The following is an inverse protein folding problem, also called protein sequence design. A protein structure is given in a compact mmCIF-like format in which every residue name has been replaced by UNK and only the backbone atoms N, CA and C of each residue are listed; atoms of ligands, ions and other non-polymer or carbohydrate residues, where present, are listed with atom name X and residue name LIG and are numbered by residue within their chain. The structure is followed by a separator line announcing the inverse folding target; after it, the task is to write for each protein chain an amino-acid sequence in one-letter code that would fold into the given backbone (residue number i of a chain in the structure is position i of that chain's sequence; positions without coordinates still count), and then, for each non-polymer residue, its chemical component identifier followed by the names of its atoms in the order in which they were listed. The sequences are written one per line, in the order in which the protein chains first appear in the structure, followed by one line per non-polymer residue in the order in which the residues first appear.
data_IF_378743112236
#
_entry.id   IF_378743112236
#
_cell.length_a   1.000
_cell.length_b   1.000
_cell.length_c   1.000
_cell.angle_alpha   90.00
_cell.angle_beta   90.00
_cell.angle_gamma   90.00
#
_symmetry.space_group_name_H-M   'P 1'
#
loop_
_entity.id
_entity.type
_entity.pdbx_description
1 polymer ?
#
# COMPACT_ATOMS: atom_id res chain seq x y z
N UNK A 1 24.14 -22.12 -16.24
CA UNK A 1 25.55 -22.95 -15.30
C UNK A 1 26.69 -23.41 -16.33
N UNK A 2 27.80 -22.58 -16.21
CA UNK A 2 29.11 -22.57 -17.20
C UNK A 2 29.94 -23.66 -16.89
N UNK A 3 30.30 -25.07 -17.14
CA UNK A 3 30.96 -26.08 -16.63
C UNK A 3 32.37 -26.20 -17.30
N UNK A 4 33.42 -25.99 -16.50
CA UNK A 4 34.63 -25.95 -16.99
C UNK A 4 35.52 -27.34 -16.70
N UNK A 5 36.11 -28.17 -17.80
CA UNK A 5 36.69 -29.63 -17.33
C UNK A 5 38.23 -29.43 -17.98
N UNK A 6 38.59 -29.99 -16.52
CA UNK A 6 40.28 -29.70 -16.84
C UNK A 6 40.67 -31.06 -16.94
N UNK A 7 41.71 -31.68 -18.34
CA UNK A 7 42.33 -32.54 -18.66
C UNK A 7 43.47 -32.92 -18.73
N UNK A 8 44.09 -33.97 -18.91
CA UNK A 8 45.47 -34.51 -18.48
C UNK A 8 46.13 -33.81 -20.10
N UNK A 9 45.17 -33.20 -20.90
CA UNK A 9 46.09 -32.96 -21.93
C UNK A 9 46.03 -31.40 -22.54
N UNK A 10 45.12 -30.71 -21.21
CA UNK A 10 45.75 -28.74 -21.34
C UNK A 10 43.58 -28.69 -20.80
N UNK A 11 43.63 -27.90 -20.30
CA UNK A 11 42.45 -27.10 -19.96
C UNK A 11 42.06 -26.71 -21.19
N UNK A 12 40.51 -27.05 -21.26
CA UNK A 12 39.53 -26.60 -22.21
C UNK A 12 38.55 -26.18 -21.95
N UNK A 13 38.24 -25.05 -21.95
CA UNK A 13 37.08 -23.72 -21.45
C UNK A 13 35.85 -24.35 -22.38
N UNK A 14 35.04 -25.29 -22.13
CA UNK A 14 33.76 -26.06 -23.00
C UNK A 14 32.48 -25.74 -22.24
N UNK A 15 31.85 -24.41 -22.59
CA UNK A 15 30.90 -23.97 -21.90
C UNK A 15 29.70 -24.90 -22.27
N UNK A 16 29.36 -25.42 -20.93
CA UNK A 16 28.26 -26.43 -21.40
C UNK A 16 26.73 -25.66 -21.17
N UNK A 17 25.91 -25.15 -21.98
CA UNK A 17 24.80 -24.65 -21.63
C UNK A 17 23.72 -25.84 -21.15
N UNK A 18 23.50 -26.59 -20.10
CA UNK A 18 22.80 -27.34 -19.64
C UNK A 18 21.03 -27.12 -18.96
N UNK A 19 20.41 -27.72 -19.46
CA UNK A 19 19.27 -27.66 -19.54
C UNK A 19 18.67 -28.92 -18.79
N UNK A 20 17.42 -28.86 -17.60
CA UNK A 20 17.46 -30.16 -16.61
C UNK A 20 16.83 -30.77 -17.38
N UNK A 21 17.04 -32.14 -17.07
CA UNK A 21 16.70 -33.62 -18.29
C UNK A 21 16.85 -33.92 -19.33
N UNK A 22 18.02 -32.77 -20.05
CA UNK A 22 18.54 -32.99 -21.03
C UNK A 22 20.15 -33.20 -21.01
N UNK A 23 20.52 -34.94 -21.76
CA UNK A 23 22.05 -34.26 -21.87
C UNK A 23 22.97 -33.81 -22.89
N UNK A 24 23.84 -33.11 -22.56
CA UNK A 24 25.01 -32.98 -23.26
C UNK A 24 25.92 -33.38 -23.65
N UNK A 25 26.15 -34.24 -24.46
CA UNK A 25 27.43 -35.45 -24.99
C UNK A 25 28.98 -34.44 -25.55
N UNK A 26 29.67 -34.95 -25.17
CA UNK A 26 31.36 -34.42 -25.98
C UNK A 26 31.64 -35.58 -26.51
N UNK A 27 31.66 -34.81 -27.84
CA UNK A 27 31.82 -35.91 -28.97
C UNK A 27 33.65 -36.01 -28.67
N UNK A 28 34.22 -35.87 -28.18
CA UNK A 28 35.55 -36.18 -28.23
C UNK A 28 35.77 -37.35 -27.22
N UNK A 29 35.76 -37.34 -25.54
CA UNK A 29 35.31 -38.01 -24.66
C UNK A 29 34.92 -39.08 -24.32
N UNK A 30 33.66 -39.32 -24.89
CA UNK A 30 32.46 -40.37 -24.34
C UNK A 30 32.08 -39.71 -22.89
N UNK A 31 32.05 -38.71 -22.79
CA UNK A 31 31.37 -37.88 -21.57
C UNK A 31 30.11 -37.51 -21.85
N UNK A 32 28.75 -37.63 -21.12
CA UNK A 32 27.56 -37.81 -21.12
C UNK A 32 27.42 -36.52 -19.83
N UNK A 33 26.68 -35.32 -20.21
CA UNK A 33 26.55 -34.57 -18.70
C UNK A 33 25.30 -33.99 -18.92
N UNK A 34 24.63 -34.66 -17.27
CA UNK A 34 23.05 -33.95 -17.49
C UNK A 34 22.79 -33.70 -16.40
N UNK A 35 22.06 -32.42 -16.78
CA UNK A 35 21.84 -31.88 -15.63
C UNK A 35 20.44 -32.56 -15.18
N UNK A 36 20.02 -33.08 -13.47
CA UNK A 36 19.32 -33.10 -12.83
C UNK A 36 17.96 -32.34 -11.95
N UNK A 37 18.50 -31.86 -11.57
CA UNK A 37 17.77 -30.64 -10.87
C UNK A 37 18.42 -29.48 -9.97
N UNK A 38 18.25 -28.18 -9.98
CA UNK A 38 19.28 -27.19 -9.85
C UNK A 38 17.62 -27.03 -8.17
N UNK A 39 18.29 -26.65 -7.00
CA UNK A 39 17.60 -26.51 -5.83
C UNK A 39 18.48 -25.37 -5.51
N UNK A 40 17.13 -24.47 -5.41
CA UNK A 40 17.55 -23.06 -4.96
C UNK A 40 16.74 -23.13 -3.28
N UNK A 41 17.74 -22.08 -2.41
CA UNK A 41 16.96 -22.30 -1.25
C UNK A 41 16.15 -21.53 -1.02
N UNK A 42 15.06 -21.84 0.13
CA UNK A 42 13.72 -20.64 0.17
C UNK A 42 14.07 -19.22 0.83
N UNK A 43 13.36 -18.48 -0.09
CA UNK A 43 13.61 -17.10 -0.66
C UNK A 43 12.31 -16.33 0.49
N UNK A 44 12.48 -16.27 1.23
CA UNK A 44 11.47 -15.44 2.18
C UNK A 44 10.97 -13.91 1.59
N UNK A 45 12.40 -13.40 1.13
CA UNK A 45 12.07 -11.72 0.30
C UNK A 45 10.99 -12.22 -0.96
N UNK A 46 10.57 -13.44 -1.45
CA UNK A 46 9.77 -13.34 -2.49
C UNK A 46 8.43 -13.04 -1.81
N UNK A 47 8.21 -13.11 -0.56
CA UNK A 47 6.68 -13.06 -0.05
C UNK A 47 6.89 -11.55 0.84
N UNK A 48 7.51 -10.69 -0.05
CA UNK A 48 7.33 -9.35 0.65
C UNK A 48 7.03 -8.31 -0.52
N UNK A 49 6.55 -7.23 -0.72
CA UNK A 49 5.81 -5.88 -1.07
C UNK A 49 6.94 -5.55 -1.50
N UNK A 50 7.00 -4.71 -2.76
CA UNK A 50 7.61 -3.50 -2.96
C UNK A 50 7.05 -2.96 -4.45
N UNK A 51 7.35 -1.11 -4.04
CA UNK A 51 7.52 -0.36 -4.55
C UNK A 51 8.45 0.31 -5.34
N UNK A 52 8.02 0.48 -7.19
CA UNK A 52 9.23 1.21 -8.12
C UNK A 52 8.45 1.92 -8.13
N UNK A 53 9.14 3.46 -8.17
CA UNK A 53 8.89 4.81 -8.86
C UNK A 53 9.42 4.90 -10.38
N UNK A 54 10.02 3.90 -11.03
CA UNK A 54 10.75 4.00 -12.00
C UNK A 54 12.20 4.60 -11.93
N UNK A 55 12.45 4.83 -11.09
CA UNK A 55 13.91 4.89 -10.82
C UNK A 55 14.63 4.20 -9.60
N UNK A 56 13.89 4.14 -8.17
CA UNK A 56 14.19 4.01 -7.04
C UNK A 56 13.21 2.56 -6.87
N UNK A 57 13.86 1.44 -6.15
CA UNK A 57 12.71 0.29 -5.36
C UNK A 57 13.07 0.62 -4.26
N UNK A 58 12.21 0.18 -3.70
CA UNK A 58 12.11 -0.36 -2.29
C UNK A 58 11.50 -1.98 -1.44
N UNK A 59 11.53 -2.85 -0.44
CA UNK A 59 11.11 -3.11 -0.32
C UNK A 59 10.13 -2.41 1.01
N UNK A 60 8.55 -3.12 1.32
CA UNK A 60 7.74 -2.47 2.14
C UNK A 60 7.58 -3.26 2.98
N UNK A 61 7.52 -2.24 4.24
CA UNK A 61 7.11 -3.23 6.01
C UNK A 61 5.75 -2.93 5.97
N UNK A 62 5.29 -3.74 6.81
CA UNK A 62 4.04 -3.87 7.17
C UNK A 62 3.11 -2.58 7.21
N UNK A 63 3.69 -1.23 8.02
CA UNK A 63 2.87 0.01 8.19
C UNK A 63 3.07 0.59 6.80
N UNK A 64 4.25 0.64 5.85
CA UNK A 64 4.36 1.31 4.44
C UNK A 64 3.18 0.70 3.85
N UNK A 65 2.94 -0.20 3.78
CA UNK A 65 2.07 -1.36 3.08
C UNK A 65 0.61 -0.83 3.66
N UNK A 66 0.74 -0.96 4.43
CA UNK A 66 -0.67 -0.55 4.42
C UNK A 66 -1.28 0.60 4.63
N UNK A 67 -0.43 1.94 4.77
CA UNK A 67 -0.58 2.78 4.12
C UNK A 67 -1.05 3.76 2.57
N UNK A 68 -0.14 2.91 2.23
CA UNK A 68 -0.05 3.03 0.43
C UNK A 68 -1.46 2.38 -0.02
N UNK A 69 -1.49 1.31 0.70
CA UNK A 69 -3.00 0.39 -0.03
C UNK A 69 -4.34 1.35 0.42
N UNK A 70 -4.04 2.50 0.81
CA UNK A 70 -5.50 3.21 1.32
C UNK A 70 -5.31 3.84 0.05
N UNK A 71 -4.65 4.10 -0.56
CA UNK A 71 -4.67 5.13 -1.70
C UNK A 71 -4.41 4.30 -3.21
N UNK A 72 -4.34 3.18 -3.65
CA UNK A 72 -4.73 2.38 -4.18
C UNK A 72 -5.26 2.73 -5.67
N UNK A 73 -4.48 2.83 -7.00
CA UNK A 73 -4.92 3.16 -7.92
C UNK A 73 -4.76 2.61 -8.95
N UNK A 74 -5.66 2.21 -10.07
CA UNK A 74 -5.94 1.05 -11.17
C UNK A 74 -4.56 1.00 -12.06
N UNK A 75 -3.92 2.50 -12.46
CA UNK A 75 -3.14 2.08 -13.46
C UNK A 75 -2.64 4.14 -12.83
N UNK A 76 -1.66 4.17 -13.80
CA UNK A 76 -0.67 5.43 -13.72
C UNK A 76 -1.35 7.02 -13.59
N UNK A 77 -2.20 6.45 -15.13
CA UNK A 77 -3.12 7.69 -15.43
C UNK A 77 -4.26 8.32 -14.43
N UNK A 78 -5.10 7.52 -13.76
CA UNK A 78 -5.93 7.37 -12.83
C UNK A 78 -5.29 7.77 -11.49
N UNK A 79 -3.87 7.35 -11.23
CA UNK A 79 -3.06 8.08 -10.37
C UNK A 79 -2.56 9.80 -10.38
N UNK A 80 -2.51 9.94 -11.40
CA UNK A 80 -2.09 11.37 -11.98
C UNK A 80 -3.22 11.93 -11.82
N UNK A 81 -4.62 11.57 -12.37
CA UNK A 81 -5.31 12.82 -12.35
C UNK A 81 -6.24 12.57 -10.86
N UNK A 82 -6.19 12.11 -9.69
CA UNK A 82 -6.50 11.41 -8.45
C UNK A 82 -8.23 10.67 -8.55
N UNK A 83 -8.33 10.46 -9.79
CA UNK A 83 -9.41 9.21 -10.02
C UNK A 83 -8.94 7.76 -9.22
N UNK A 84 -8.79 7.48 -8.24
CA UNK A 84 -8.06 6.36 -7.35
C UNK A 84 -9.76 6.12 -6.52
N UNK A 85 -9.74 4.58 -6.21
CA UNK A 85 -11.13 3.96 -4.83
C UNK A 85 -9.94 4.42 -3.98
N UNK A 86 -10.35 5.19 -3.27
CA UNK A 86 -10.11 5.43 -1.54
C UNK A 86 -11.14 5.44 -0.81
N UNK A 87 -10.57 4.87 0.69
CA UNK A 87 -11.80 4.45 1.20
C UNK A 87 -11.94 5.27 1.82
N UNK A 88 -13.54 5.31 2.45
CA UNK A 88 -14.55 6.75 2.85
C UNK A 88 -13.62 7.02 4.54
N UNK A 89 -12.71 6.12 4.96
CA UNK A 89 -12.53 6.31 6.47
C UNK A 89 -11.42 6.86 6.07
N UNK A 90 -10.59 7.18 4.79
CA UNK A 90 -9.38 7.77 4.72
C UNK A 90 -9.10 9.14 5.21
N UNK A 91 -10.34 9.53 5.01
CA UNK A 91 -10.86 11.30 5.48
C UNK A 91 -11.97 11.73 5.83
N UNK A 92 -11.67 12.40 6.71
CA UNK A 92 -12.97 12.64 7.90
C UNK A 92 -13.15 14.51 7.31
N UNK A 93 -14.28 14.63 7.12
CA UNK A 93 -14.56 16.23 7.03
C UNK A 93 -15.50 16.69 8.04
N UNK A 94 -15.54 17.47 8.29
CA UNK A 94 -16.04 18.45 9.12
C UNK A 94 -17.04 19.77 8.59
N UNK A 95 -18.11 19.90 8.85
CA UNK A 95 -18.70 21.23 8.60
C UNK A 95 -18.16 22.42 9.36
N UNK A 96 -17.68 23.38 9.46
CA UNK A 96 -18.04 24.33 10.43
C UNK A 96 -18.71 25.60 9.79
N UNK A 97 -18.82 26.85 10.68
CA UNK A 97 -19.51 28.00 9.85
C UNK A 97 -19.65 28.44 8.99
N UNK A 98 -17.82 28.71 8.46
CA UNK A 98 -18.31 29.63 7.16
C UNK A 98 -17.10 28.83 6.24
N UNK A 99 -16.42 27.68 6.74
CA UNK A 99 -15.84 26.32 6.28
C UNK A 99 -16.29 25.25 6.36
N UNK A 100 -15.31 24.12 5.52
CA UNK A 100 -15.19 22.85 5.80
C UNK A 100 -13.99 22.40 6.05
N UNK A 101 -13.96 21.37 7.14
CA UNK A 101 -12.32 21.23 7.35
C UNK A 101 -12.01 19.57 7.07
N UNK A 102 -11.38 19.08 6.59
CA UNK A 102 -11.11 17.87 5.69
C UNK A 102 -9.94 17.73 6.37
N UNK A 103 -9.63 16.44 7.14
CA UNK A 103 -8.52 15.55 8.18
C UNK A 103 -8.27 14.23 7.16
N UNK A 104 -7.22 14.00 6.74
CA UNK A 104 -6.85 12.64 6.10
C UNK A 104 -5.51 12.67 6.83
N UNK A 105 -5.96 11.23 6.48
CA UNK A 105 -4.41 10.63 6.97
C UNK A 105 -3.18 10.40 6.35
N UNK A 106 -1.88 11.01 6.76
CA UNK A 106 -1.11 11.30 6.19
C UNK A 106 -0.40 10.76 5.44
N UNK A 107 -0.27 11.10 4.08
CA UNK A 107 0.31 10.40 3.20
C UNK A 107 1.91 9.88 3.29
N UNK A 108 2.16 8.74 3.39
CA UNK A 108 3.52 8.51 3.46
C UNK A 108 4.42 9.34 2.41
N UNK A 109 5.61 10.17 2.61
CA UNK A 109 6.15 10.84 2.01
C UNK A 109 7.33 9.93 1.39
N UNK A 110 8.02 9.92 -0.08
CA UNK A 110 8.94 9.14 -0.98
C UNK A 110 10.33 9.13 -0.03
N UNK A 111 10.83 10.26 0.88
CA UNK A 111 11.78 10.22 1.80
C UNK A 111 11.50 8.82 2.79
N UNK A 112 10.35 8.41 3.11
CA UNK A 112 10.00 7.58 4.31
C UNK A 112 9.63 6.11 3.68
N UNK A 113 9.41 6.01 2.19
CA UNK A 113 9.49 4.77 1.51
C UNK A 113 11.11 4.34 1.01
N UNK A 114 11.23 5.55 0.29
CA UNK A 114 12.80 5.04 -0.29
C UNK A 114 13.82 5.13 1.12
N UNK A 115 13.78 5.64 2.74
CA UNK A 115 15.26 5.18 3.07
C UNK A 115 15.78 4.61 2.83
N UNK A 116 16.97 4.81 3.20
CA UNK A 116 18.03 4.10 2.97
C UNK A 116 18.48 2.35 4.10
N UNK A 117 17.30 2.31 4.35
CA UNK A 117 17.33 0.63 5.75
C UNK A 117 16.42 -0.33 4.51
N UNK A 118 15.19 0.36 3.36
CA UNK A 118 13.94 0.15 2.84
C UNK A 118 14.47 -0.34 1.37
N UNK A 119 15.81 0.96 0.77
CA UNK A 119 16.01 0.70 -0.73
C UNK A 119 17.00 -0.53 -0.73
N UNK A 120 16.41 -0.66 -2.85
CA UNK A 120 17.45 -1.76 -3.18
C UNK A 120 18.24 -0.80 -4.03
N UNK A 121 19.75 -1.73 -3.87
CA UNK A 121 19.43 -2.99 -3.89
C UNK A 121 20.26 -3.43 -2.18
N UNK A 122 19.87 -4.66 -1.97
CA UNK A 122 20.12 -5.31 -0.67
C UNK A 122 20.29 -6.59 -0.69
N UNK A 123 21.02 -7.11 0.59
CA UNK A 123 21.56 -8.13 0.92
C UNK A 123 20.60 -8.68 2.10
N UNK A 124 20.12 -9.86 1.69
CA UNK A 124 19.13 -10.67 3.10
C UNK A 124 19.77 -12.18 3.00
N UNK A 125 20.29 -12.59 4.03
CA UNK A 125 20.96 -14.09 3.51
C UNK A 125 21.59 -14.45 2.68
N UNK A 126 22.49 -13.79 2.14
CA UNK A 126 23.09 -14.12 0.84
C UNK A 126 21.81 -14.11 -0.46
N UNK A 127 21.14 -13.43 -0.29
CA UNK A 127 20.53 -13.44 -1.88
C UNK A 127 20.43 -11.51 -1.75
N UNK A 128 20.72 -11.34 -2.98
CA UNK A 128 21.10 -9.88 -3.43
C UNK A 128 19.79 -9.99 -4.09
N UNK A 129 18.89 -8.95 -3.79
CA UNK A 129 17.60 -8.24 -4.34
C UNK A 129 18.11 -7.26 -4.86
N UNK A 130 17.82 -7.17 -6.37
CA UNK A 130 17.84 -5.55 -7.29
C UNK A 130 16.78 -5.43 -7.74
N UNK A 131 16.92 -4.34 -8.74
CA UNK A 131 15.93 -3.92 -10.01
C UNK A 131 17.20 -4.51 -11.25
N UNK A 132 16.44 -5.29 -11.77
CA UNK A 132 17.12 -5.82 -12.92
C UNK A 132 16.26 -5.90 -14.03
N UNK A 133 16.54 -5.55 -14.99
CA UNK A 133 15.74 -4.85 -16.22
C UNK A 133 14.29 -4.37 -16.38
N UNK A 134 13.97 -3.48 -15.32
CA UNK A 134 12.54 -2.68 -14.72
C UNK A 134 11.85 -3.94 -13.53
N UNK A 135 12.39 -4.75 -13.62
CA UNK A 135 11.93 -6.08 -12.82
C UNK A 135 12.86 -6.16 -11.53
N UNK A 136 11.96 -6.50 -9.87
CA UNK A 136 12.91 -6.58 -8.98
C UNK A 136 12.97 -8.43 -8.86
N UNK A 137 14.33 -8.54 -9.06
CA UNK A 137 15.01 -9.90 -8.79
C UNK A 137 15.75 -10.20 -7.53
N UNK A 138 15.86 -11.38 -7.39
CA UNK A 138 16.58 -12.20 -6.59
C UNK A 138 17.45 -13.07 -6.90
N UNK A 139 18.65 -12.84 -6.26
CA UNK A 139 19.85 -13.36 -6.72
C UNK A 139 20.45 -14.11 -6.08
N UNK A 140 20.23 -15.70 -5.57
CA UNK A 140 20.67 -16.19 -4.62
C UNK A 140 22.31 -16.60 -4.60
N UNK A 141 23.31 -16.23 -3.72
CA UNK A 141 24.86 -16.57 -3.42
C UNK A 141 25.00 -17.54 -4.07
N UNK A 142 24.36 -19.04 -3.92
CA UNK A 142 24.92 -19.97 -3.65
C UNK A 142 23.08 -20.89 -4.14
N UNK A 143 23.31 -21.59 -5.37
CA UNK A 143 22.14 -22.56 -5.86
C UNK A 143 23.00 -24.15 -5.87
N UNK A 144 22.18 -25.46 -5.07
CA UNK A 144 22.76 -26.51 -5.58
C UNK A 144 22.36 -26.95 -6.67
N UNK A 145 23.23 -27.60 -7.35
CA UNK A 145 22.61 -28.30 -8.71
C UNK A 145 23.12 -29.88 -8.96
N UNK A 146 22.05 -30.93 -9.23
CA UNK A 146 22.67 -32.08 -9.36
C UNK A 146 23.32 -32.40 -10.66
N UNK A 147 24.19 -32.91 -10.75
CA UNK A 147 24.71 -33.23 -12.05
C UNK A 147 25.09 -34.87 -12.14
N UNK A 148 24.57 -35.19 -13.22
CA UNK A 148 24.87 -36.67 -13.48
C UNK A 148 26.09 -36.71 -14.62
N UNK A 149 27.08 -37.61 -14.60
CA UNK A 149 28.01 -37.82 -15.37
C UNK A 149 27.73 -39.11 -15.50
N UNK A 150 28.38 -39.63 -16.95
CA UNK A 150 27.84 -41.01 -17.94
C UNK A 150 29.47 -40.76 -18.50
N UNK A 151 30.37 -41.94 -18.15
CA UNK A 151 31.42 -41.83 -18.75
C UNK A 151 31.72 -43.45 -19.23
N UNK A 152 31.87 -43.43 -20.72
CA UNK A 152 31.99 -44.81 -21.08
C UNK A 152 33.64 -45.45 -21.54
N UNK A 153 33.93 -46.62 -21.10
CA UNK A 153 35.11 -47.30 -21.59
C UNK A 153 36.12 -46.52 -20.84
N UNK A 154 36.13 -45.93 -19.60
CA UNK A 154 37.06 -45.29 -18.78
C UNK A 154 36.76 -46.18 -17.12
N UNK A 155 38.10 -45.98 -16.27
CA UNK A 155 37.62 -46.10 -14.43
C UNK A 155 37.78 -45.03 -13.68
N UNK A 156 36.59 -44.57 -13.01
CA UNK A 156 36.80 -43.23 -12.03
C UNK A 156 37.52 -43.71 -10.76
N UNK A 157 38.32 -42.89 -10.78
CA UNK A 157 39.31 -42.97 -9.48
C UNK A 157 38.64 -41.60 -8.58
N UNK A 158 38.35 -41.21 -7.55
CA UNK A 158 37.73 -40.11 -6.47
C UNK A 158 39.03 -39.91 -6.18
N UNK A 159 39.53 -38.24 -6.31
CA UNK A 159 40.09 -37.96 -5.33
C UNK A 159 39.75 -36.87 -4.88
N UNK A 160 39.80 -37.14 -3.04
CA UNK A 160 39.42 -36.37 -2.24
C UNK A 160 40.49 -35.05 -1.75
N UNK A 161 40.25 -34.18 -2.31
CA UNK A 161 41.54 -33.08 -1.33
C UNK A 161 41.09 -33.23 0.02
N UNK A 162 41.63 -32.86 0.91
CA UNK A 162 41.70 -33.05 2.28
C UNK A 162 41.88 -31.69 2.60
N UNK A 163 41.30 -30.33 1.80
CA UNK A 163 41.83 -29.11 2.15
C UNK A 163 41.09 -28.45 3.33
N UNK A 164 42.17 -27.85 4.21
CA UNK A 164 41.76 -27.09 5.26
C UNK A 164 41.39 -25.67 4.71
N UNK A 165 39.88 -25.04 5.38
CA UNK A 165 40.01 -23.72 5.25
C UNK A 165 40.16 -22.98 6.57
N UNK A 166 40.30 -21.83 6.24
CA UNK A 166 40.80 -20.91 7.56
C UNK A 166 39.61 -19.17 7.23
N UNK A 167 38.74 -19.06 8.38
CA UNK A 167 38.26 -18.48 7.89
C UNK A 167 38.49 -17.41 8.85
N UNK A 168 38.05 -16.04 8.48
CA UNK A 168 38.28 -15.02 9.76
C UNK A 168 36.71 -14.14 9.25
N UNK A 169 36.43 -13.32 10.59
CA UNK A 169 34.77 -12.96 10.64
C UNK A 169 35.35 -11.84 11.46
N UNK A 170 34.57 -10.59 10.87
CA UNK A 170 34.96 -9.11 11.55
C UNK A 170 33.16 -8.65 11.73
N UNK A 171 32.43 -8.30 12.75
CA UNK A 171 31.04 -8.28 12.71
C UNK A 171 30.99 -6.48 13.25
N UNK A 172 30.10 -6.04 12.24
CA UNK A 172 29.91 -4.82 12.57
C UNK A 172 28.26 -4.21 11.72
N UNK A 173 27.69 -3.30 12.73
CA UNK A 173 26.14 -2.90 12.21
C UNK A 173 25.15 -3.34 13.68
N UNK A 174 24.19 -3.17 13.16
CA UNK A 174 22.92 -3.25 14.52
C UNK A 174 21.60 -4.72 14.41
N UNK A 175 21.30 -4.63 15.87
CA UNK A 175 20.62 -5.72 15.90
C UNK A 175 19.24 -5.38 16.24
N UNK A 176 18.05 -6.14 15.88
CA UNK A 176 16.97 -6.13 16.08
C UNK A 176 16.49 -4.97 14.79
N UNK A 177 17.55 -4.61 13.83
CA UNK A 177 17.11 -3.68 12.82
C UNK A 177 16.80 -4.38 11.14
N UNK A 178 16.35 -3.55 10.11
CA UNK A 178 16.03 -4.02 9.09
C UNK A 178 17.71 -4.08 8.12
N UNK A 179 18.37 -3.38 8.45
CA UNK A 179 19.69 -3.36 7.94
C UNK A 179 20.49 -4.85 8.10
N UNK A 180 20.35 -5.37 9.22
CA UNK A 180 20.78 -6.63 10.18
C UNK A 180 22.80 -6.39 10.23
N UNK A 181 23.27 -6.84 10.54
CA UNK A 181 24.92 -6.92 11.21
C UNK A 181 25.30 -7.37 10.00
N UNK A 182 26.93 -6.66 9.28
CA UNK A 182 27.34 -6.96 8.55
C UNK A 182 28.93 -7.55 9.31
N UNK A 183 29.11 -8.95 8.33
CA UNK A 183 30.08 -9.81 8.78
C UNK A 183 30.81 -10.03 7.96
N UNK A 184 32.08 -9.48 7.73
CA UNK A 184 33.23 -9.37 6.75
C UNK A 184 33.96 -10.21 6.83
N UNK A 185 33.94 -11.57 5.90
CA UNK A 185 34.49 -12.13 6.40
C UNK A 185 36.05 -12.71 5.38
N UNK A 186 36.77 -13.22 5.87
CA UNK A 186 37.76 -13.72 5.01
C UNK A 186 38.10 -14.90 4.91
N UNK A 187 37.97 -15.52 3.77
CA UNK A 187 38.33 -17.03 3.48
C UNK A 187 39.64 -17.18 2.91
N UNK A 188 40.51 -18.50 3.21
CA UNK A 188 41.98 -19.06 2.90
C UNK A 188 41.60 -20.48 2.88
N UNK A 189 41.69 -21.32 1.90
CA UNK A 189 42.32 -22.65 2.26
C UNK A 189 43.50 -22.96 1.78
N UNK A 190 43.58 -24.13 2.03
CA UNK A 190 45.49 -24.35 1.81
C UNK A 190 45.73 -24.95 0.46
N UNK A 191 44.84 -25.39 -0.32
CA UNK A 191 44.74 -25.62 -1.68
C UNK A 191 43.97 -26.00 -2.80
N UNK A 192 43.84 -25.52 -3.93
CA UNK A 192 42.48 -25.38 -4.84
C UNK A 192 41.76 -24.16 -4.46
N UNK A 193 40.64 -24.54 -5.19
CA UNK A 193 39.65 -23.45 -5.01
C UNK A 193 38.39 -24.50 -4.43
N UNK A 194 37.75 -23.65 -3.54
CA UNK A 194 36.33 -24.72 -2.72
C UNK A 194 35.64 -23.52 -2.13
N UNK A 195 34.42 -24.62 -2.28
CA UNK A 195 33.43 -23.56 -0.96
C UNK A 195 33.44 -24.57 0.74
N UNK A 196 33.43 -23.08 1.66
CA UNK A 196 33.42 -23.70 2.75
C UNK A 196 32.21 -23.22 3.38
N UNK A 197 31.34 -24.31 4.29
CA UNK A 197 30.34 -24.19 5.06
C UNK A 197 30.45 -24.19 5.98
N UNK A 198 29.65 -22.82 6.42
CA UNK A 198 30.07 -21.99 7.68
C UNK A 198 28.70 -22.51 8.66
N UNK A 199 28.99 -23.05 9.53
CA UNK A 199 27.16 -23.12 10.86
C UNK A 199 28.11 -22.47 12.08
N UNK A 200 27.10 -21.16 12.32
CA UNK A 200 26.58 -20.88 13.50
C UNK A 200 25.23 -20.76 13.88
N UNK A 201 25.60 -20.94 15.22
CA UNK A 201 24.15 -20.94 15.96
C UNK A 201 22.99 -19.70 15.12
N UNK A 202 23.56 -18.65 14.72
CA UNK A 202 22.36 -17.75 13.93
C UNK A 202 22.05 -17.52 12.80
N UNK A 203 23.06 -18.55 12.16
CA UNK A 203 23.16 -18.65 10.67
C UNK A 203 24.16 -19.70 10.18
N UNK A 204 23.84 -20.18 8.64
CA UNK A 204 24.75 -21.01 7.85
C UNK A 204 24.24 -20.57 6.37
N UNK A 205 25.84 -21.00 6.15
CA UNK A 205 25.78 -20.32 4.83
C UNK A 205 27.18 -20.49 4.18
N UNK A 206 27.42 -20.55 3.02
CA UNK A 206 28.75 -20.96 2.35
C UNK A 206 29.20 -19.97 1.58
N UNK A 207 30.83 -19.86 1.91
CA UNK A 207 31.35 -18.66 0.68
C UNK A 207 32.57 -19.20 0.09
N UNK A 208 32.64 -19.00 -0.85
CA UNK A 208 34.11 -19.08 -2.05
C UNK A 208 35.47 -19.24 -0.94
N UNK A 209 36.42 -19.78 -1.16
CA UNK A 209 37.72 -20.10 -0.77
C UNK A 209 39.19 -20.46 -1.83
N UNK A 210 39.61 -19.69 -1.75
CA UNK A 210 41.06 -19.83 -2.73
C UNK A 210 42.08 -19.56 -2.08
N UNK A 211 43.66 -20.25 -2.72
CA UNK A 211 44.55 -20.30 -1.93
C UNK A 211 45.24 -18.34 -1.48
N UNK A 212 44.41 -17.61 -2.22
CA UNK A 212 44.84 -16.33 -1.74
C UNK A 212 43.55 -15.81 -0.83
N UNK A 213 43.59 -15.38 -0.30
CA UNK A 213 42.53 -14.14 0.86
C UNK A 213 41.26 -14.17 0.30
N UNK A 214 40.21 -14.79 -0.26
CA UNK A 214 38.85 -13.91 -0.37
C UNK A 214 38.11 -13.33 0.49
N UNK A 215 37.67 -12.17 0.28
CA UNK A 215 37.00 -11.42 1.32
C UNK A 215 35.64 -11.45 0.71
N UNK A 216 34.46 -11.47 1.80
CA UNK A 216 33.00 -11.69 1.62
C UNK A 216 32.21 -10.85 2.63
N UNK A 217 31.21 -10.28 2.58
CA UNK A 217 30.45 -9.07 2.91
C UNK A 217 29.15 -9.89 3.31
N UNK A 218 28.39 -10.20 4.42
CA UNK A 218 27.00 -10.87 4.57
C UNK A 218 26.24 -9.92 5.30
N UNK A 219 24.73 -10.37 5.57
CA UNK A 219 24.65 -9.31 6.15
C UNK A 219 23.33 -10.57 6.59
N UNK A 220 23.45 -10.50 8.25
CA UNK A 220 22.67 -11.70 9.10
C UNK A 220 21.91 -10.72 10.46
N UNK A 221 20.69 -11.38 10.37
CA UNK A 221 19.80 -10.42 11.46
C UNK A 221 20.46 -11.20 13.11
N UNK A 222 20.68 -10.51 13.80
CA UNK A 222 20.77 -10.91 15.64
C UNK A 222 19.62 -10.14 16.08
N UNK A 223 19.37 -10.67 17.37
CA UNK A 223 18.43 -10.13 18.14
C UNK A 223 18.98 -10.16 19.28
N UNK A 224 20.15 -9.81 20.03
CA UNK A 224 21.09 -9.34 20.97
C UNK A 224 22.13 -8.33 20.24
N UNK A 225 23.19 -7.93 21.36
CA UNK A 225 23.70 -6.88 21.09
C UNK A 225 24.85 -7.37 21.48
N UNK A 226 25.24 -8.01 22.28
CA UNK A 226 26.41 -9.24 22.39
C UNK A 226 26.34 -10.31 21.99
N UNK A 227 27.16 -10.18 20.84
CA UNK A 227 27.18 -11.62 19.86
C UNK A 227 28.83 -12.31 20.13
N UNK A 228 28.70 -13.81 20.75
CA UNK A 228 29.98 -14.56 21.10
C UNK A 228 29.28 -15.69 20.66
N UNK A 229 29.81 -16.21 19.12
CA UNK A 229 29.23 -17.30 18.82
C UNK A 229 30.49 -18.21 18.16
N UNK A 230 30.42 -19.46 18.15
CA UNK A 230 31.55 -20.55 17.90
C UNK A 230 31.19 -21.07 16.91
N UNK A 231 31.56 -20.81 15.32
CA UNK A 231 30.97 -21.35 14.43
C UNK A 231 32.06 -22.47 13.68
N UNK A 232 31.20 -23.65 12.92
CA UNK A 232 32.15 -24.72 12.90
C UNK A 232 32.15 -24.45 10.86
N UNK A 233 33.20 -24.71 10.72
CA UNK A 233 33.95 -24.62 8.78
C UNK A 233 34.16 -25.70 8.59
N UNK A 234 33.23 -26.29 7.25
CA UNK A 234 33.55 -27.48 6.95
C UNK A 234 33.78 -26.96 5.62
N UNK A 235 35.08 -27.41 5.08
CA UNK A 235 35.80 -27.70 2.95
C UNK A 235 36.58 -28.83 3.47
N UNK A 236 36.04 -30.03 2.41
CA UNK A 236 37.14 -31.05 2.93
C UNK A 236 36.76 -31.84 3.91
N UNK A 237 37.23 -32.68 4.17
CA UNK A 237 37.03 -33.70 5.55
C UNK A 237 37.46 -33.25 6.76
N UNK A 238 38.29 -32.62 7.01
CA UNK A 238 38.79 -31.67 8.55
C UNK A 238 37.68 -30.58 8.74
N UNK A 239 36.96 -29.98 9.76
CA UNK A 239 36.27 -29.16 10.63
C UNK A 239 36.89 -28.13 11.17
N UNK A 240 37.63 -27.21 10.84
CA UNK A 240 37.97 -26.03 11.61
C UNK A 240 36.73 -25.37 12.17
N UNK A 241 36.99 -24.63 13.12
CA UNK A 241 36.38 -23.60 13.87
C UNK A 241 36.73 -21.73 13.94
N UNK A 242 35.64 -21.05 14.06
CA UNK A 242 36.43 -19.78 14.47
C UNK A 242 34.88 -19.08 15.68
N UNK A 243 35.78 -17.74 16.03
CA UNK A 243 35.00 -17.13 16.82
C UNK A 243 34.82 -15.65 16.04
N UNK A 244 33.09 -15.96 16.12
CA UNK A 244 32.03 -14.83 15.70
C UNK A 244 31.64 -13.50 16.94
N UNK A 245 32.37 -13.06 17.18
CA UNK A 245 32.39 -12.25 18.06
C UNK A 245 32.41 -10.49 17.58
N UNK A 246 31.29 -9.43 18.65
CA UNK A 246 31.46 -8.42 18.24
C UNK A 246 30.05 -7.43 18.97
N UNK A 247 29.95 -6.12 19.18
CA UNK A 247 29.19 -5.92 19.93
C UNK A 247 28.48 -4.61 19.28
N UNK A 248 27.04 -5.19 18.61
CA UNK A 248 26.09 -4.15 17.48
C UNK A 248 25.27 -3.16 18.37
N UNK A 249 24.96 -2.10 17.69
CA UNK A 249 23.92 -0.85 18.85
C UNK A 249 22.96 -1.58 18.25
N UNK A 250 21.81 -0.71 19.23
CA UNK A 250 20.58 -0.58 18.70
C UNK A 250 20.47 0.52 17.59
N UNK A 251 19.90 0.57 16.85
CA UNK A 251 19.04 1.24 16.11
C UNK A 251 18.18 2.11 16.93
N UNK A 252 19.02 3.65 17.32
CA UNK A 252 17.94 4.64 18.01
C UNK A 252 17.01 4.97 17.37
N UNK A 253 15.85 4.75 17.58
CA UNK A 253 14.29 4.55 16.86
C UNK A 253 14.51 6.49 16.26
N UNK A 254 14.48 6.13 15.28
CA UNK A 254 13.72 7.93 14.68
C UNK A 254 12.45 8.20 15.47
N UNK A 255 12.43 8.65 16.90
CA UNK A 255 11.71 9.42 17.74
C UNK A 255 11.93 10.88 17.13
N UNK A 256 11.19 10.76 15.74
CA UNK A 256 10.81 11.98 15.11
C UNK A 256 10.12 11.54 13.97
N UNK A 257 8.96 12.41 14.44
CA UNK A 257 7.70 12.77 13.99
C UNK A 257 6.67 12.03 13.88
N UNK A 258 6.16 11.49 14.58
CA UNK A 258 4.66 11.68 14.46
C UNK A 258 3.86 13.20 15.38
N UNK A 259 4.91 14.38 14.25
CA UNK A 259 3.63 15.53 14.90
C UNK A 259 2.95 15.26 13.93
N UNK A 260 1.70 15.55 14.73
CA UNK A 260 0.41 15.80 14.36
C UNK A 260 0.53 17.01 13.35
N UNK A 261 0.69 17.30 12.55
CA UNK A 261 0.81 18.85 11.30
C UNK A 261 -0.89 19.17 11.91
N UNK A 262 -0.76 20.25 12.91
CA UNK A 262 -1.84 20.91 12.50
C UNK A 262 -2.57 21.57 11.10
N UNK A 263 -3.19 21.43 10.51
CA UNK A 263 -3.46 22.84 9.73
C UNK A 263 -3.72 22.42 8.07
N UNK A 264 -3.94 21.74 7.14
CA UNK A 264 -3.91 21.79 5.75
C UNK A 264 -5.20 22.16 5.71
N UNK A 265 -5.51 23.81 6.08
CA UNK A 265 -6.97 24.35 6.33
C UNK A 265 -6.81 26.10 5.87
N UNK A 266 -5.76 26.27 5.11
CA UNK A 266 -6.02 27.73 4.79
C UNK A 266 -5.86 27.78 3.09
N UNK A 267 -7.48 27.02 2.60
CA UNK A 267 -7.84 26.84 1.42
C UNK A 267 -8.79 28.12 1.26
N UNK A 268 -8.31 29.39 1.19
CA UNK A 268 -9.31 29.81 1.00
C UNK A 268 -9.95 29.73 -0.66
N UNK A 269 -11.82 29.28 -0.21
CA UNK A 269 -12.32 28.48 -0.88
C UNK A 269 -12.13 29.44 -2.55
N UNK A 270 -11.98 28.22 -3.31
CA UNK A 270 -11.82 28.06 -4.87
C UNK A 270 -13.07 28.85 -4.93
N UNK A 271 -13.30 29.49 -5.84
CA UNK A 271 -14.66 30.26 -6.29
C UNK A 271 -14.89 29.10 -7.83
N UNK A 272 -15.75 28.60 -6.94
CA UNK A 272 -16.34 26.90 -7.71
C UNK A 272 -17.72 27.59 -8.19
N UNK A 273 -17.99 27.12 -9.56
CA UNK A 273 -19.30 27.43 -9.94
C UNK A 273 -19.50 26.29 -9.69
N UNK A 274 -21.10 25.88 -8.53
CA UNK A 274 -21.57 25.35 -8.57
C UNK A 274 -22.65 24.88 -9.87
N UNK A 275 -21.92 23.13 -10.50
CA UNK A 275 -22.46 22.39 -10.94
C UNK A 275 -23.39 21.64 -9.79
N UNK A 276 -24.31 21.79 -9.30
CA UNK A 276 -24.72 20.91 -8.70
C UNK A 276 -25.49 19.98 -9.43
N UNK A 277 -25.39 18.78 -8.03
CA UNK A 277 -26.11 17.70 -8.56
C UNK A 277 -27.75 17.92 -9.15
N UNK A 278 -28.91 17.22 -9.92
CA UNK A 278 -29.73 17.58 -10.39
C UNK A 278 -30.65 17.86 -9.37
N UNK A 279 -30.53 19.06 -8.59
CA UNK A 279 -31.74 18.66 -7.10
C UNK A 279 -33.16 19.45 -7.60
N UNK A 280 -33.68 18.26 -8.22
CA UNK A 280 -35.35 18.79 -8.90
C UNK A 280 -35.61 19.77 -8.17
N UNK A 281 -35.76 20.78 -8.75
CA UNK A 281 -36.19 22.34 -7.73
C UNK A 281 -37.84 22.10 -7.59
N UNK A 282 -38.65 21.33 -8.38
CA UNK A 282 -40.23 21.66 -8.12
C UNK A 282 -40.05 21.20 -6.47
N UNK A 283 -39.89 20.37 -5.48
CA UNK A 283 -40.45 20.27 -4.38
C UNK A 283 -39.65 21.15 -3.35
N UNK A 284 -38.26 22.03 -3.53
CA UNK A 284 -37.79 22.56 -2.69
C UNK A 284 -38.49 24.10 -2.59
N UNK A 285 -39.23 24.73 -3.22
CA UNK A 285 -39.78 25.89 -3.66
C UNK A 285 -41.33 25.28 -3.55
N UNK A 286 -42.07 24.29 -2.90
CA UNK A 286 -42.94 24.27 -2.62
C UNK A 286 -43.13 24.21 -0.97
N UNK A 287 -42.07 24.31 -0.33
CA UNK A 287 -41.65 24.14 0.99
C UNK A 287 -42.05 25.84 1.82
N UNK A 288 -41.69 26.44 0.76
CA UNK A 288 -41.64 28.06 1.45
C UNK A 288 -42.86 29.62 0.71
N UNK A 289 -43.24 28.72 -0.11
CA UNK A 289 -44.81 29.09 -0.88
C UNK A 289 -45.84 29.05 0.00
N UNK A 290 -46.00 28.02 0.89
CA UNK A 290 -47.32 27.37 1.64
C UNK A 290 -47.45 27.82 2.81
N UNK A 291 -46.86 28.35 3.47
CA UNK A 291 -47.02 29.00 4.69
C UNK A 291 -48.02 30.38 4.62
N UNK A 292 -47.66 31.44 3.60
CA UNK A 292 -47.52 32.82 3.76
C UNK A 292 -49.16 33.15 2.64
N UNK A 293 -49.25 31.81 1.60
CA UNK A 293 -50.64 31.97 0.86
C UNK A 293 -52.13 31.47 1.38
N UNK A 294 -51.51 30.01 2.38
CA UNK A 294 -52.37 30.00 3.19
C UNK A 294 -52.93 31.02 4.27
N UNK A 295 -51.77 31.87 4.73
CA UNK A 295 -52.46 32.73 5.47
C UNK A 295 -53.31 33.82 5.02
N UNK A 296 -53.31 34.18 3.83
CA UNK A 296 -53.90 35.51 3.24
C UNK A 296 -55.10 34.94 2.96
N UNK A 297 -55.58 33.52 2.07
CA UNK A 297 -56.63 32.85 1.88
C UNK A 297 -57.85 32.60 3.38
N UNK A 298 -57.18 32.45 4.44
CA UNK A 298 -58.01 32.30 5.59
C UNK A 298 -58.17 33.54 5.79
N UNK A 299 -57.13 34.86 6.12
CA UNK A 299 -57.88 36.52 6.00
C UNK A 299 -58.84 36.74 5.41
N UNK A 300 -58.47 36.28 3.79
CA UNK A 300 -59.84 36.55 2.97
C UNK A 300 -61.11 35.79 3.35
N UNK A 301 -61.00 34.65 3.69
CA UNK A 301 -62.51 34.03 3.77
C UNK A 301 -63.07 34.47 5.21
N UNK A 302 -62.42 35.02 6.33
CA UNK A 302 -62.71 35.88 7.31
C UNK A 302 -63.12 37.06 7.05
N UNK A 303 -62.86 38.02 6.19
CA UNK A 303 -63.22 39.05 5.90
C UNK A 303 -64.50 38.45 5.05
N UNK A 304 -64.53 37.82 4.13
CA UNK A 304 -65.76 37.39 3.15
C UNK A 304 -67.19 37.10 4.32
N UNK A 305 -66.96 36.05 5.49
CA UNK A 305 -67.49 36.08 5.99
C UNK A 305 -68.30 36.90 7.12
N UNK A 306 -67.35 38.01 7.69
CA UNK A 306 -67.08 39.27 8.70
C UNK A 306 -68.25 40.61 7.70
N UNK A 307 -67.87 40.37 6.49
CA UNK A 307 -69.00 41.32 5.22
C UNK A 307 -70.42 40.19 4.96
N UNK A 308 -70.07 39.25 4.96
CA UNK A 308 -71.61 38.66 5.52
C UNK A 308 -72.80 38.72 6.78
N UNK A 309 -71.59 38.47 7.93
CA UNK A 309 -72.49 38.74 8.65
C UNK A 309 -72.99 40.17 9.09
N UNK A 310 -72.22 41.18 8.42
CA UNK A 310 -72.37 42.61 8.31
C UNK A 310 -73.66 43.25 7.49
N UNK A 311 -73.63 42.59 6.45
CA UNK A 311 -74.41 42.85 5.36
C UNK A 311 -76.37 42.01 5.73
N UNK A 312 -75.80 41.20 6.06
CA UNK A 312 -77.38 40.14 6.30
C UNK A 312 -78.23 41.32 7.19
N UNK A 313 -77.59 41.37 8.32
CA UNK A 313 -78.38 42.26 9.25
C UNK A 313 -78.57 43.56 9.01
N UNK A 314 -77.98 44.03 8.19
CA UNK A 314 -78.01 45.25 7.42
C UNK A 314 -79.41 45.39 6.21
N UNK A 315 -79.42 44.58 5.45
CA UNK A 315 -80.43 44.00 4.50
C UNK A 315 -81.84 43.81 4.68
N UNK A 316 -81.34 42.96 6.32
CA UNK A 316 -83.02 42.51 6.43
C UNK A 316 -83.76 43.59 7.45
N UNK A 317 -82.56 44.58 8.16
CA UNK A 317 -83.59 46.12 8.75
C UNK A 317 -83.41 47.24 7.33
N UNK A 318 -83.00 47.14 6.31
CA UNK A 318 -83.31 47.55 5.23
C UNK A 318 -84.81 47.00 4.46
N UNK A 319 -84.94 45.87 5.11
CA UNK A 319 -86.24 45.04 4.04
C UNK A 319 -87.47 44.61 5.01
N UNK A 320 -87.21 45.01 6.13
CA UNK A 320 -87.63 45.15 7.02
C UNK A 320 -88.38 46.51 7.26
N UNK A 321 -87.70 47.53 6.98
CA UNK A 321 -87.86 49.31 7.09
C UNK A 321 -88.72 49.64 5.80
N UNK A 322 -88.69 49.05 4.95
CA UNK A 322 -89.18 48.96 3.21
C UNK A 322 -90.40 48.24 3.81
N UNK A 323 -90.89 46.95 4.12
CA UNK A 323 -92.25 46.78 4.37
C UNK A 323 -93.16 47.27 5.66
N UNK A 324 -92.53 47.78 6.35
CA UNK A 324 -93.05 48.49 6.58
C UNK A 324 -93.33 50.04 6.72
N UNK A 325 -92.69 50.55 5.74
CA UNK A 325 -93.00 51.71 5.27
C UNK A 325 -93.83 51.62 4.49
N UNK A 326 -93.97 50.70 3.64
CA UNK A 326 -95.13 50.20 2.63
C UNK A 326 -96.42 49.76 3.03
N UNK A 327 -96.48 48.75 4.29
CA UNK A 327 -97.88 48.98 5.24
C UNK A 327 -98.23 50.07 6.14
N UNK A 328 -97.17 51.16 6.28
CA UNK A 328 -98.06 52.44 6.36
C UNK A 328 -98.42 53.31 5.55
N UNK A 329 -97.59 53.05 4.72
CA UNK A 329 -98.27 54.07 3.18
C UNK A 329 -99.92 53.15 3.12
N UNK A 330 -99.81 51.71 3.05
CA UNK A 330 -101.20 51.17 2.99
C UNK A 330 -102.32 51.30 4.09
N UNK A 331 -102.43 51.80 5.29
CA UNK A 331 -102.73 52.00 6.19
C UNK A 331 -103.26 53.49 6.35
N UNK A 332 -102.17 54.63 5.52
CA UNK A 332 -102.54 56.00 5.56
C UNK A 332 -103.44 56.33 4.38
N UNK A 333 -103.42 55.48 2.91
CA UNK A 333 -104.25 55.53 1.75
C UNK A 333 -105.46 54.73 2.20
N UNK A 334 -105.63 53.60 3.22
CA UNK A 334 -107.01 53.15 3.27
C UNK A 334 -107.55 54.09 4.21
N UNK A 335 -107.38 55.22 4.95
CA UNK A 335 -108.08 55.83 5.59
C UNK A 335 -108.72 57.29 5.04
N UNK A 336 -108.63 57.40 3.59
CA UNK A 336 -108.83 57.87 2.84
C UNK A 336 -110.03 57.96 1.58
N UNK A 337 -110.46 56.37 1.45
CA UNK A 337 -111.21 56.27 0.63
C UNK A 337 -112.86 55.72 1.47
N UNK A 338 -113.27 56.24 2.07
CA UNK A 338 -114.40 55.36 2.84
C UNK A 338 -115.37 56.50 3.70
N UNK A 339 -114.55 58.16 3.31
CA UNK A 339 -115.35 59.59 3.88
C UNK A 339 -116.12 59.73 2.64
N UNK A 340 -116.08 59.33 1.32
CA UNK A 340 -116.89 59.93 0.29
C UNK A 340 -117.51 58.88 -0.77
N UNK A 341 -118.13 58.07 0.14
CA UNK A 341 -119.35 57.84 -0.26
C UNK A 341 -120.38 57.31 0.38
N UNK A 342 -121.57 58.71 0.07
CA UNK A 342 -123.22 58.40 0.71
C UNK A 342 -123.28 58.83 2.08
N UNK A 343 -123.75 59.34 2.67
CA UNK A 343 -125.12 60.70 1.97
C UNK A 343 -126.00 59.96 0.82
#
# INVERSE_FOLDING_TARGET
MNLTIDTNEGKWESAFNLIPGMASKQSKNKIEITLKSITTPILPVLNKNFVFDGKKAAMLDYEIETQLQKFKCANKYQAGNFNCTVDPLTCSCRPADDNVNCLCTEIIKDEQIFQESNNLPFNHNGILVKVDHGEITAFPDLTSAEVQIKIEGMILKTEISMNTCIVRANLTGCFDCKKGAHVDLECKTDFGSTLANIICPSAKMAIPCRPTVERKILSIHFSTSDIDETCEVFCGSSPTTFQLQGKLAYPEAALNDVIWNEEYGNKTAPHWHLKLPNMDITNLLKLLIFPRYLFLLIISIFLLILMFYCILPLLTRFIFSCILNTFVARSVGNNVKLQSKYM
#
